data_IF_622942761045
#
_entry.id   IF_622942761045
#
_cell.length_a   1.000
_cell.length_b   1.000
_cell.length_c   1.000
_cell.angle_alpha   90.00
_cell.angle_beta   90.00
_cell.angle_gamma   90.00
#
_symmetry.space_group_name_H-M   'P 1'
#
loop_
_entity.id
_entity.type
_entity.pdbx_description
1 polymer ?
#
# COMPACT_ATOMS: atom_id res chain seq x y z
N UNK A 1 14.95 -52.50 4.24
CA UNK A 1 14.19 -51.71 3.96
C UNK A 1 14.55 -50.52 3.61
N UNK A 2 15.17 -49.70 2.25
CA UNK A 2 15.13 -48.20 1.76
C UNK A 2 14.42 -47.82 1.94
N UNK A 3 14.74 -46.93 3.33
CA UNK A 3 14.27 -45.31 3.64
C UNK A 3 14.64 -44.23 2.23
N UNK A 4 13.02 -44.79 2.32
CA UNK A 4 12.69 -43.75 1.07
C UNK A 4 12.76 -42.44 1.85
N UNK A 5 13.20 -41.51 1.14
CA UNK A 5 13.20 -40.39 1.81
C UNK A 5 12.37 -39.08 1.09
N UNK A 6 11.89 -38.24 1.51
CA UNK A 6 10.78 -37.29 1.49
C UNK A 6 11.53 -36.17 0.12
N UNK A 7 10.91 -36.04 -1.04
CA UNK A 7 11.46 -35.80 -2.40
C UNK A 7 10.75 -34.10 -1.91
N UNK A 8 10.72 -33.43 -1.24
CA UNK A 8 10.61 -32.41 -1.07
C UNK A 8 11.97 -31.66 -1.02
N UNK A 9 12.12 -30.55 -1.95
CA UNK A 9 13.44 -29.76 -1.90
C UNK A 9 13.38 -28.39 -1.11
N UNK A 10 13.74 -28.20 0.09
CA UNK A 10 14.60 -26.57 0.09
C UNK A 10 15.17 -25.73 -0.41
N UNK A 11 15.09 -24.38 -0.50
CA UNK A 11 15.35 -23.38 -1.14
C UNK A 11 16.99 -23.34 -0.96
N UNK A 12 17.40 -23.92 -0.05
CA UNK A 12 19.29 -24.65 -0.27
C UNK A 12 19.35 -25.71 -0.60
N UNK A 13 18.54 -25.68 -1.90
CA UNK A 13 18.59 -27.54 -2.66
C UNK A 13 18.81 -28.38 -1.91
N UNK A 14 18.81 -28.60 -0.69
CA UNK A 14 18.83 -30.07 0.32
C UNK A 14 17.79 -30.43 0.50
N UNK A 15 17.54 -31.86 0.30
CA UNK A 15 16.26 -32.63 0.04
C UNK A 15 16.15 -33.11 1.81
N UNK A 16 14.62 -32.88 2.36
CA UNK A 16 13.98 -33.21 3.62
C UNK A 16 14.25 -34.95 4.16
N UNK A 17 14.98 -34.75 4.47
CA UNK A 17 15.96 -36.29 5.64
C UNK A 17 14.39 -37.20 6.14
N UNK A 18 13.14 -36.76 6.28
CA UNK A 18 12.63 -37.07 6.97
C UNK A 18 12.10 -38.43 6.13
N UNK A 19 11.91 -39.28 7.34
CA UNK A 19 10.85 -40.77 6.86
C UNK A 19 9.66 -40.76 5.53
N UNK A 20 9.37 -41.09 4.94
CA UNK A 20 8.18 -41.40 4.18
C UNK A 20 7.33 -42.55 4.70
N UNK A 21 6.24 -42.48 5.22
CA UNK A 21 5.48 -43.69 5.60
C UNK A 21 4.55 -44.11 4.41
N UNK A 22 5.06 -45.34 3.67
CA UNK A 22 4.14 -45.63 3.02
C UNK A 22 4.22 -44.79 1.54
N UNK A 23 3.19 -45.08 0.79
CA UNK A 23 2.54 -45.51 -0.68
C UNK A 23 2.68 -43.73 -0.71
N UNK A 24 3.16 -42.97 -0.39
CA UNK A 24 3.42 -41.08 -1.11
C UNK A 24 4.79 -40.54 -1.38
N UNK A 25 5.11 -39.83 -2.09
CA UNK A 25 6.40 -39.41 -2.03
C UNK A 25 7.09 -38.48 -1.17
N UNK A 26 6.21 -38.14 -0.21
CA UNK A 26 6.27 -36.85 0.85
C UNK A 26 6.34 -37.42 1.99
N UNK A 27 7.06 -36.67 3.28
CA UNK A 27 7.21 -37.38 4.61
C UNK A 27 5.71 -36.66 4.79
N UNK A 28 5.34 -36.67 6.13
CA UNK A 28 4.11 -36.61 6.73
C UNK A 28 4.40 -34.96 7.01
N UNK A 29 5.06 -34.23 6.99
CA UNK A 29 4.76 -32.61 6.98
C UNK A 29 4.75 -32.44 5.61
N UNK A 30 5.21 -32.89 4.29
CA UNK A 30 4.87 -32.19 3.45
C UNK A 30 3.87 -32.94 2.34
N UNK A 31 3.50 -34.16 2.97
CA UNK A 31 2.06 -34.40 1.83
C UNK A 31 0.79 -33.31 1.74
N UNK A 32 0.01 -33.21 1.39
CA UNK A 32 -0.84 -32.52 1.46
C UNK A 32 -2.25 -33.43 1.64
N UNK A 33 -1.97 -34.58 1.74
CA UNK A 33 -3.28 -35.35 1.65
C UNK A 33 -3.50 -36.36 3.44
N UNK A 34 -2.14 -35.85 4.14
CA UNK A 34 -2.13 -35.95 5.28
C UNK A 34 -2.82 -35.45 6.32
N UNK A 35 -3.84 -35.71 6.85
CA UNK A 35 -5.00 -35.36 7.95
C UNK A 35 -3.88 -34.52 9.31
N UNK A 36 -3.78 -33.15 9.52
CA UNK A 36 -3.07 -32.87 10.19
C UNK A 36 -4.15 -31.59 11.45
N UNK A 37 -5.59 -32.29 11.47
CA UNK A 37 -6.36 -30.93 12.04
C UNK A 37 -6.31 -31.59 13.47
N UNK A 38 -5.54 -32.46 14.18
CA UNK A 38 -5.51 -33.40 15.24
C UNK A 38 -5.12 -32.41 16.10
N UNK A 39 -4.72 -32.30 17.64
CA UNK A 39 -4.22 -31.23 18.46
C UNK A 39 -2.75 -31.12 18.65
N UNK A 40 -1.89 -32.68 18.16
CA UNK A 40 -0.61 -33.58 18.75
C UNK A 40 0.12 -33.12 17.81
N UNK A 41 -0.41 -32.27 16.64
CA UNK A 41 0.34 -31.35 15.52
C UNK A 41 1.22 -30.32 15.77
N UNK A 42 0.37 -29.51 16.52
CA UNK A 42 1.17 -27.93 17.69
C UNK A 42 2.15 -28.64 18.12
N UNK A 43 2.16 -29.00 19.44
CA UNK A 43 3.27 -29.95 20.25
C UNK A 43 4.31 -30.33 19.08
N UNK A 44 4.45 -31.38 18.28
CA UNK A 44 5.24 -31.93 17.14
C UNK A 44 5.98 -30.63 16.52
N UNK A 45 5.14 -29.74 16.01
CA UNK A 45 5.61 -28.45 15.05
C UNK A 45 6.49 -27.96 16.02
N UNK A 46 5.80 -27.38 17.37
CA UNK A 46 7.02 -26.38 18.27
C UNK A 46 8.34 -27.02 18.42
N UNK A 47 8.13 -28.81 18.60
CA UNK A 47 9.34 -29.32 18.93
C UNK A 47 10.04 -29.20 17.95
N UNK A 48 9.73 -29.80 16.70
CA UNK A 48 10.67 -29.30 15.35
C UNK A 48 10.93 -28.17 15.08
N UNK A 49 10.74 -27.25 15.76
CA UNK A 49 11.03 -25.55 15.45
C UNK A 49 12.28 -25.54 16.91
N UNK A 50 11.89 -25.93 17.94
CA UNK A 50 12.81 -25.77 18.90
C UNK A 50 14.04 -26.89 18.56
N UNK A 51 13.83 -27.64 17.83
CA UNK A 51 15.53 -28.13 17.58
C UNK A 51 15.87 -27.61 16.59
N UNK A 52 15.55 -26.96 16.06
CA UNK A 52 16.17 -25.75 15.01
C UNK A 52 15.84 -26.38 13.56
N UNK A 53 14.56 -27.52 13.04
CA UNK A 53 14.37 -27.67 11.95
C UNK A 53 13.50 -27.00 11.07
N UNK A 54 14.15 -26.61 9.85
CA UNK A 54 13.40 -25.89 8.70
C UNK A 54 12.11 -26.40 8.74
N UNK A 55 11.07 -25.69 8.75
CA UNK A 55 9.42 -26.07 8.50
C UNK A 55 8.97 -25.36 7.25
N UNK A 56 9.83 -25.25 6.08
CA UNK A 56 9.71 -25.08 5.05
C UNK A 56 8.62 -25.84 4.26
N UNK A 57 7.72 -25.29 3.48
CA UNK A 57 6.81 -26.03 2.75
C UNK A 57 5.93 -26.94 3.74
N UNK A 58 5.65 -26.43 4.75
CA UNK A 58 5.11 -27.80 5.46
C UNK A 58 3.47 -28.04 4.97
N UNK A 59 2.50 -28.71 4.90
CA UNK A 59 1.36 -28.98 4.42
C UNK A 59 0.38 -28.38 5.67
N UNK A 60 0.18 -28.03 6.16
CA UNK A 60 -0.71 -27.30 7.92
C UNK A 60 -2.04 -27.24 6.94
N UNK A 61 -2.58 -27.74 6.14
CA UNK A 61 -4.20 -27.24 5.83
C UNK A 61 -5.14 -27.47 6.97
N UNK A 62 -5.74 -26.93 6.91
CA UNK A 62 -7.06 -26.90 8.46
C UNK A 62 -6.57 -27.33 9.52
N UNK A 63 -5.16 -27.26 9.98
CA UNK A 63 -4.50 -27.41 11.50
C UNK A 63 -4.99 -26.57 12.50
N UNK A 64 -5.42 -27.61 13.72
CA UNK A 64 -5.73 -26.25 14.74
C UNK A 64 -4.55 -26.01 15.30
N UNK A 65 -3.75 -24.95 15.48
CA UNK A 65 -2.61 -24.71 15.86
C UNK A 65 -2.55 -22.82 16.59
N UNK A 66 -3.81 -23.11 16.88
CA UNK A 66 -4.08 -21.64 18.15
C UNK A 66 -3.08 -21.87 19.37
N UNK A 67 -2.50 -20.65 20.09
CA UNK A 67 -1.67 -20.83 20.37
C UNK A 67 -0.21 -21.13 19.89
N UNK A 68 0.43 -21.41 19.15
CA UNK A 68 1.35 -22.07 18.69
C UNK A 68 2.87 -20.71 18.94
N UNK A 69 3.47 -21.35 19.21
CA UNK A 69 4.99 -20.85 19.28
C UNK A 69 6.21 -21.41 17.89
N UNK A 70 6.21 -20.19 17.63
CA UNK A 70 6.99 -20.40 16.10
C UNK A 70 7.79 -18.96 15.64
N UNK A 71 8.19 -18.18 16.72
CA UNK A 71 8.91 -17.31 17.08
C UNK A 71 10.14 -17.26 16.07
N UNK A 72 10.60 -16.67 14.84
CA UNK A 72 11.71 -16.69 14.03
C UNK A 72 11.49 -17.80 13.32
N UNK A 73 10.80 -18.47 13.15
CA UNK A 73 10.21 -20.02 12.46
C UNK A 73 10.48 -19.57 10.71
N UNK A 74 11.35 -20.63 10.68
CA UNK A 74 11.40 -20.49 8.74
C UNK A 74 10.25 -21.22 8.12
N UNK A 75 8.81 -20.61 7.69
CA UNK A 75 7.36 -21.00 7.56
C UNK A 75 7.70 -20.47 5.75
N UNK A 76 8.85 -20.84 4.91
CA UNK A 76 8.80 -20.15 3.70
C UNK A 76 7.70 -21.28 2.96
N UNK A 77 6.69 -21.19 2.18
CA UNK A 77 5.80 -21.92 1.18
C UNK A 77 5.07 -22.64 1.72
N UNK A 78 4.90 -22.86 3.27
CA UNK A 78 3.99 -23.29 4.00
C UNK A 78 2.32 -23.30 3.80
N UNK A 79 1.74 -24.07 3.94
CA UNK A 79 0.78 -23.72 3.45
C UNK A 79 -0.24 -23.79 4.80
N UNK A 80 -0.73 -22.79 5.57
CA UNK A 80 -2.15 -22.36 6.28
C UNK A 80 -3.27 -22.37 5.65
N UNK A 81 -3.68 -22.72 4.82
CA UNK A 81 -5.52 -22.72 4.09
C UNK A 81 -6.18 -23.61 5.26
N UNK A 82 -6.51 -22.27 5.31
CA UNK A 82 -7.84 -22.26 6.55
C UNK A 82 -7.50 -22.86 8.11
N UNK A 83 -6.05 -22.58 8.16
CA UNK A 83 -5.56 -23.11 9.22
C UNK A 83 -6.11 -21.92 10.80
N UNK A 84 -6.14 -22.64 12.11
CA UNK A 84 -6.82 -22.12 13.05
C UNK A 84 -5.13 -21.52 13.53
N UNK A 85 -4.95 -20.27 13.41
CA UNK A 85 -3.52 -19.95 14.59
C UNK A 85 -3.89 -18.67 15.13
N UNK A 86 -5.14 -18.68 15.75
CA UNK A 86 -5.62 -17.63 17.04
C UNK A 86 -4.32 -17.37 17.90
N UNK A 87 -3.93 -16.46 18.52
CA UNK A 87 -3.09 -15.95 19.32
C UNK A 87 -2.23 -16.40 19.02
N UNK A 88 -1.47 -16.70 17.93
CA UNK A 88 -0.12 -17.34 17.57
C UNK A 88 0.77 -16.78 17.73
N UNK A 89 2.32 -17.42 17.88
CA UNK A 89 3.79 -16.53 18.32
C UNK A 89 4.25 -16.82 16.85
N UNK A 90 4.45 -15.40 16.42
CA UNK A 90 5.12 -15.89 14.83
C UNK A 90 5.83 -14.51 14.69
N UNK A 91 6.16 -13.60 15.91
CA UNK A 91 7.55 -12.24 15.94
C UNK A 91 8.57 -12.94 15.13
N UNK A 92 8.42 -12.08 14.11
CA UNK A 92 10.27 -12.40 13.25
C UNK A 92 10.50 -13.64 12.49
N UNK A 93 9.15 -14.33 12.35
CA UNK A 93 8.78 -15.42 11.48
C UNK A 93 9.45 -15.35 9.91
N UNK A 94 9.12 -16.51 9.13
CA UNK A 94 9.57 -15.78 7.31
C UNK A 94 8.03 -16.92 6.87
N UNK A 95 7.29 -15.99 6.43
CA UNK A 95 6.18 -16.52 6.26
C UNK A 95 6.07 -16.14 4.61
N UNK A 96 7.27 -15.89 3.78
CA UNK A 96 7.27 -15.66 2.25
C UNK A 96 6.72 -16.50 1.85
N UNK A 97 5.89 -16.64 0.19
CA UNK A 97 5.12 -17.34 0.13
C UNK A 97 4.12 -18.36 0.36
N UNK A 98 3.91 -18.39 1.63
CA UNK A 98 2.86 -18.79 2.71
C UNK A 98 1.82 -18.49 2.08
N UNK A 99 0.92 -19.84 2.12
CA UNK A 99 -0.60 -19.77 2.03
C UNK A 99 -1.38 -19.54 3.37
N UNK A 100 -2.00 -18.51 3.31
CA UNK A 100 -3.02 -18.12 4.28
C UNK A 100 -4.18 -17.69 4.37
N UNK A 101 -4.64 -18.65 2.85
CA UNK A 101 -6.12 -17.91 2.18
C UNK A 101 -7.15 -19.20 3.50
N UNK A 102 -8.18 -17.81 3.82
CA UNK A 102 -9.23 -18.37 5.06
C UNK A 102 -8.60 -18.74 5.85
N UNK A 103 -7.27 -18.33 6.52
CA UNK A 103 -6.41 -19.11 7.84
C UNK A 103 -7.20 -17.90 8.83
N UNK A 104 -7.81 -18.10 10.34
CA UNK A 104 -7.60 -17.50 11.49
C UNK A 104 -6.49 -17.23 12.21
N UNK A 105 -5.99 -15.85 11.89
CA UNK A 105 -5.11 -15.38 12.30
C UNK A 105 -5.16 -14.47 14.05
N UNK A 106 -6.81 -14.20 14.13
CA UNK A 106 -7.06 -13.29 15.60
C UNK A 106 -6.15 -13.18 16.66
N UNK A 107 -5.78 -12.16 16.90
CA UNK A 107 -4.44 -12.02 18.23
C UNK A 107 -3.11 -12.79 18.21
N UNK A 108 -3.21 -12.64 16.78
CA UNK A 108 -1.66 -13.71 16.77
C UNK A 108 -0.89 -12.28 16.61
N UNK A 109 0.49 -12.54 16.70
CA UNK A 109 2.06 -11.88 16.85
C UNK A 109 2.25 -11.80 15.45
N UNK A 110 2.69 -11.28 14.78
CA UNK A 110 2.92 -10.87 13.34
C UNK A 110 3.97 -10.07 13.11
N UNK A 111 4.64 -9.20 14.05
CA UNK A 111 5.53 -8.38 14.36
C UNK A 111 6.85 -8.44 13.83
N UNK A 112 7.43 -7.67 12.91
CA UNK A 112 8.27 -8.05 12.03
C UNK A 112 8.29 -9.20 11.48
N UNK A 113 7.57 -9.98 11.03
CA UNK A 113 7.45 -11.07 9.68
C UNK A 113 7.39 -10.89 8.26
N UNK A 114 7.70 -11.52 7.74
CA UNK A 114 7.92 -11.68 6.35
C UNK A 114 6.83 -12.23 5.57
N UNK A 115 5.89 -11.74 4.83
CA UNK A 115 4.58 -12.10 4.24
C UNK A 115 5.01 -11.87 2.77
N UNK A 116 6.11 -11.69 2.36
CA UNK A 116 6.43 -11.52 1.03
C UNK A 116 5.76 -12.42 0.07
N UNK A 117 5.11 -12.34 -1.20
CA UNK A 117 4.48 -12.89 -1.79
C UNK A 117 3.50 -13.75 -1.18
N UNK A 118 3.01 -13.90 0.21
CA UNK A 118 1.96 -14.96 0.60
C UNK A 118 0.49 -14.50 0.94
N UNK A 119 -0.20 -15.54 0.59
CA UNK A 119 -1.99 -15.42 -0.28
C UNK A 119 -2.60 -15.16 1.22
N UNK A 120 -3.16 -13.69 0.85
CA UNK A 120 -3.70 -13.51 2.71
C UNK A 120 -5.56 -13.40 2.12
N UNK A 121 -5.61 -13.98 0.83
CA UNK A 121 -7.48 -13.82 0.46
C UNK A 121 -8.31 -14.22 1.73
N UNK A 122 -8.75 -13.80 1.94
CA UNK A 122 -9.97 -14.17 3.30
C UNK A 122 -9.24 -14.27 4.50
N UNK A 123 -8.33 -13.69 4.58
CA UNK A 123 -7.28 -14.44 5.93
C UNK A 123 -8.43 -13.02 7.41
N UNK A 124 -8.68 -13.91 8.28
CA UNK A 124 -9.26 -13.45 9.14
C UNK A 124 -8.12 -12.56 10.03
N UNK A 125 -7.84 -11.31 10.36
CA UNK A 125 -6.91 -10.49 11.14
C UNK A 125 -7.42 -10.53 12.11
N UNK A 126 -8.87 -10.10 13.17
CA UNK A 126 -9.08 -9.67 14.15
C UNK A 126 -7.92 -8.60 14.76
N UNK A 127 -7.68 -9.01 15.65
CA UNK A 127 -6.81 -8.04 16.67
C UNK A 127 -5.38 -8.48 16.10
N UNK A 128 -4.41 -9.32 15.37
CA UNK A 128 -3.43 -9.90 15.10
C UNK A 128 -2.53 -8.63 14.80
N UNK A 129 -1.17 -8.39 15.75
CA UNK A 129 -0.27 -7.74 16.04
C UNK A 129 0.90 -7.34 14.27
N UNK A 130 0.11 -6.95 13.34
CA UNK A 130 1.07 -6.71 12.09
C UNK A 130 2.09 -5.17 12.20
N UNK A 131 2.48 -5.10 12.85
CA UNK A 131 3.48 -3.96 12.84
C UNK A 131 4.91 -4.27 12.28
N UNK A 132 4.86 -3.26 11.43
CA UNK A 132 6.39 -3.54 10.72
C UNK A 132 6.45 -4.75 10.01
N UNK A 133 5.51 -5.57 9.02
CA UNK A 133 5.46 -6.62 8.43
C UNK A 133 5.88 -6.21 7.08
N UNK A 134 6.41 -7.19 7.11
CA UNK A 134 6.98 -7.03 5.56
C UNK A 134 5.79 -7.73 4.01
N UNK A 135 5.47 -7.16 3.58
CA UNK A 135 4.81 -7.54 2.05
C UNK A 135 5.30 -7.63 0.93
N UNK A 136 7.24 -7.43 0.79
CA UNK A 136 7.68 -7.30 0.06
C UNK A 136 7.93 -5.96 -0.72
N UNK A 137 8.57 -6.18 -2.11
CA UNK A 137 8.64 -4.99 -3.28
C UNK A 137 7.67 -4.03 -3.16
N UNK A 138 7.53 -2.85 -3.05
CA UNK A 138 6.42 -1.57 -2.78
C UNK A 138 5.46 -2.28 -1.55
N UNK A 139 5.75 -2.67 -0.75
CA UNK A 139 4.44 -2.78 0.20
C UNK A 139 3.13 -3.50 -0.66
N UNK A 140 3.27 -4.16 -1.21
CA UNK A 140 2.39 -5.00 -2.27
C UNK A 140 1.86 -6.28 -2.12
N UNK A 141 0.97 -6.60 -2.02
CA UNK A 141 0.24 -7.43 -2.15
C UNK A 141 -0.01 -8.71 -3.10
N UNK A 142 0.63 -9.89 -3.01
CA UNK A 142 0.32 -10.90 -3.76
C UNK A 142 -0.54 -10.46 -5.26
N UNK A 143 -1.73 -10.25 -4.81
CA UNK A 143 -2.37 -10.19 -5.93
C UNK A 143 -3.06 -8.60 -6.35
N UNK A 144 -1.72 -7.51 -6.11
CA UNK A 144 -1.84 -6.56 -6.85
C UNK A 144 -0.74 -6.72 -7.95
N UNK A 145 0.68 -7.63 -7.66
CA UNK A 145 1.50 -8.09 -8.17
C UNK A 145 1.36 -9.10 -9.54
N UNK A 146 0.17 -9.90 -8.89
CA UNK A 146 -0.49 -11.29 -10.23
C UNK A 146 -1.31 -10.13 -11.14
N UNK A 147 -1.88 -9.54 -10.80
CA UNK A 147 -3.23 -8.45 -11.28
C UNK A 147 -2.13 -7.50 -12.05
N UNK A 148 -0.71 -6.45 -11.96
CA UNK A 148 0.13 -6.50 -12.85
C UNK A 148 0.82 -6.85 -13.45
N UNK A 149 1.19 -8.16 -13.50
CA UNK A 149 1.53 -8.79 -14.60
C UNK A 149 0.32 -9.72 -15.58
N UNK A 150 -0.68 -9.74 -14.86
CA UNK A 150 -1.54 -10.16 -16.03
C UNK A 150 -1.95 -8.92 -17.00
N UNK A 151 -1.76 -7.86 -16.85
CA UNK A 151 -2.45 -6.22 -17.35
C UNK A 151 -0.99 -6.43 -18.50
N UNK A 152 0.14 -6.70 -18.10
CA UNK A 152 1.19 -6.89 -18.72
C UNK A 152 1.41 -7.91 -20.02
N UNK A 153 0.18 -9.13 -19.77
CA UNK A 153 -0.12 -10.15 -20.58
C UNK A 153 -0.93 -9.64 -21.64
N UNK A 154 -1.63 -8.73 -21.10
CA UNK A 154 -3.08 -7.65 -21.75
C UNK A 154 -4.22 -8.63 -21.54
N UNK A 155 -3.96 -9.46 -20.06
CA UNK A 155 -5.46 -10.46 -19.81
C UNK A 155 -6.28 -9.09 -18.93
N UNK A 156 -7.19 -8.40 -19.65
CA UNK A 156 -7.51 -7.68 -18.57
C UNK A 156 -8.82 -7.77 -17.34
N UNK A 157 -9.16 -9.04 -18.21
CA UNK A 157 -10.44 -9.65 -16.86
C UNK A 157 -9.61 -10.07 -16.05
N UNK A 158 -8.72 -10.82 -15.43
CA UNK A 158 -7.65 -11.91 -15.18
C UNK A 158 -7.03 -10.73 -14.22
N UNK A 159 -6.70 -9.66 -14.77
CA UNK A 159 -6.50 -8.69 -14.35
C UNK A 159 -7.04 -7.89 -13.13
N UNK A 160 -8.43 -7.21 -13.65
CA UNK A 160 -9.46 -7.13 -12.59
C UNK A 160 -10.01 -8.20 -11.14
N UNK A 161 -9.90 -9.17 -12.00
CA UNK A 161 -10.14 -10.22 -10.55
C UNK A 161 -9.31 -9.61 -9.70
N UNK A 162 -8.28 -10.17 -9.67
CA UNK A 162 -6.90 -9.68 -8.93
C UNK A 162 -6.09 -8.83 -8.40
N UNK A 163 -6.62 -7.22 -8.73
CA UNK A 163 -7.16 -6.11 -8.29
C UNK A 163 -8.22 -5.96 -7.08
N UNK A 164 -9.22 -6.74 -7.63
CA UNK A 164 -10.80 -7.19 -6.82
C UNK A 164 -10.09 -7.80 -5.53
N UNK A 165 -9.57 -9.04 -5.79
CA UNK A 165 -9.10 -9.73 -4.83
C UNK A 165 -7.92 -8.92 -3.67
N UNK A 166 -7.35 -8.61 -4.20
CA UNK A 166 -6.23 -7.04 -3.89
C UNK A 166 -6.94 -6.23 -3.16
N UNK A 167 -7.88 -5.81 -3.34
CA UNK A 167 -8.83 -4.63 -2.65
C UNK A 167 -9.38 -5.35 -1.33
N UNK A 168 -9.65 -6.32 -1.64
CA UNK A 168 -9.80 -7.18 -0.11
C UNK A 168 -8.60 -7.04 0.70
N UNK A 169 -7.73 -7.91 0.36
CA UNK A 169 -7.06 -8.09 1.32
C UNK A 169 -6.36 -6.60 2.18
N UNK A 170 -6.40 -5.70 1.34
CA UNK A 170 -5.92 -4.68 1.70
C UNK A 170 -7.28 -3.92 2.54
N UNK A 171 -8.69 -3.86 2.47
CA UNK A 171 -9.53 -3.49 3.55
C UNK A 171 -8.92 -4.50 4.84
N UNK A 172 -9.20 -5.74 4.58
CA UNK A 172 -8.93 -6.39 5.77
C UNK A 172 -7.83 -5.95 6.60
N UNK A 173 -7.00 -5.89 6.28
CA UNK A 173 -5.49 -5.59 6.96
C UNK A 173 -5.30 -3.45 7.61
N UNK A 174 -6.24 -2.60 6.49
CA UNK A 174 -6.33 -1.35 7.12
C UNK A 174 -7.65 -1.75 8.09
N UNK A 175 -8.75 -2.71 8.41
CA UNK A 175 -9.73 -2.59 9.31
C UNK A 175 -8.71 -3.20 10.65
N UNK A 176 -8.17 -4.13 10.28
CA UNK A 176 -7.60 -4.62 11.78
C UNK A 176 -6.32 -3.32 12.07
N UNK A 177 -5.83 -2.81 11.55
CA UNK A 177 -5.41 -1.56 11.76
C UNK A 177 -5.84 -0.21 12.56
N UNK A 178 -7.39 -0.25 11.99
CA UNK A 178 -8.58 0.62 12.66
C UNK A 178 -8.64 0.21 13.89
N UNK A 179 -9.29 -1.01 14.05
CA UNK A 179 -9.69 -1.57 15.29
C UNK A 179 -8.99 -1.30 16.29
N UNK A 180 -7.97 -1.26 16.25
CA UNK A 180 -6.78 -0.84 17.09
C UNK A 180 -6.31 0.06 17.31
N UNK A 181 -7.34 1.15 16.12
CA UNK A 181 -6.19 2.63 17.04
C UNK A 181 -5.11 3.43 16.29
N UNK A 182 -5.01 2.24 15.56
CA UNK A 182 -3.45 2.59 14.62
C UNK A 182 -4.30 3.25 13.15
N UNK A 183 -4.21 4.35 13.37
CA UNK A 183 -4.53 4.74 11.90
C UNK A 183 -3.55 5.54 10.67
N UNK A 184 -2.54 5.66 11.72
CA UNK A 184 -1.46 5.74 10.70
C UNK A 184 -0.88 4.50 9.70
N UNK A 185 -0.76 4.07 10.64
CA UNK A 185 -0.66 2.29 9.97
C UNK A 185 -2.08 2.22 8.98
N UNK A 186 -3.03 2.13 9.01
CA UNK A 186 -4.32 1.75 8.51
C UNK A 186 -4.07 2.84 7.12
N UNK A 187 -4.00 4.48 7.25
CA UNK A 187 -3.64 5.27 6.21
C UNK A 187 -2.83 4.38 5.09
N UNK A 188 -1.80 3.58 5.11
CA UNK A 188 -1.20 2.81 4.39
C UNK A 188 -1.89 1.86 3.48
N UNK A 189 -2.63 1.43 4.33
CA UNK A 189 -4.11 0.15 3.74
C UNK A 189 -5.01 1.02 3.15
N UNK A 190 -5.08 2.21 3.56
CA UNK A 190 -6.61 2.99 2.93
C UNK A 190 -6.05 3.23 1.30
N UNK A 191 -4.60 3.80 1.49
CA UNK A 191 -3.99 4.49 -0.03
C UNK A 191 -3.46 3.17 -1.04
N UNK A 192 -3.38 1.95 -0.28
CA UNK A 192 -3.32 0.81 -1.48
C UNK A 192 -4.46 0.14 -2.20
N UNK A 193 -5.40 0.70 -0.83
CA UNK A 193 -6.88 -0.16 -1.29
C UNK A 193 -7.72 0.63 -2.66
N UNK A 194 -7.60 2.18 -2.32
CA UNK A 194 -7.81 2.91 -3.16
C UNK A 194 -6.98 3.03 -4.85
N UNK A 195 -5.80 2.52 -4.72
CA UNK A 195 -5.16 2.00 -5.87
C UNK A 195 -5.64 0.89 -6.69
N UNK A 196 -5.79 -0.06 -5.66
CA UNK A 196 -6.68 -1.62 -6.47
C UNK A 196 -7.65 -1.07 -6.72
N UNK A 197 -8.49 -0.01 -6.18
CA UNK A 197 -10.19 0.36 -6.52
C UNK A 197 -9.90 0.32 -8.32
N UNK A 198 -9.19 1.53 -7.97
CA UNK A 198 -9.09 2.38 -9.43
C UNK A 198 -8.17 1.77 -10.29
N UNK A 199 -7.64 0.69 -9.81
CA UNK A 199 -7.07 -0.07 -11.22
C UNK A 199 -7.98 -1.23 -11.91
N UNK A 200 -9.27 -0.98 -10.82
CA UNK A 200 -10.27 -2.00 -11.76
C UNK A 200 -11.32 -1.57 -12.65
N UNK A 201 -10.71 -0.34 -12.65
CA UNK A 201 -11.57 1.04 -13.82
C UNK A 201 -11.54 0.83 -14.98
N UNK A 202 -12.12 0.73 -16.30
CA UNK A 202 -11.80 1.49 -17.59
C UNK A 202 -11.17 2.14 -17.80
N UNK A 203 -10.12 1.96 -18.77
CA UNK A 203 -8.93 2.83 -18.58
C UNK A 203 -9.59 4.98 -19.13
N UNK A 204 -10.62 4.43 -20.13
CA UNK A 204 -10.93 5.53 -20.61
C UNK A 204 -12.14 6.42 -19.62
N UNK A 205 -12.29 5.72 -18.59
CA UNK A 205 -13.87 6.63 -17.49
C UNK A 205 -13.02 7.76 -16.92
N UNK A 206 -13.97 8.86 -17.08
CA UNK A 206 -13.67 9.57 -16.06
C UNK A 206 -13.67 9.65 -14.65
N UNK A 207 -14.22 8.41 -13.80
CA UNK A 207 -14.20 8.03 -12.68
C UNK A 207 -12.82 7.63 -12.55
N UNK A 208 -11.94 6.88 -13.22
CA UNK A 208 -10.67 6.28 -13.38
C UNK A 208 -9.66 7.92 -13.49
N UNK A 209 -10.22 8.80 -14.03
CA UNK A 209 -8.99 10.08 -14.35
C UNK A 209 -9.43 11.02 -13.20
N UNK A 210 -10.80 11.33 -12.75
CA UNK A 210 -10.92 11.73 -11.33
C UNK A 210 -10.19 10.80 -9.95
N UNK A 211 -10.08 10.01 -9.95
CA UNK A 211 -9.23 9.02 -9.39
C UNK A 211 -8.26 9.28 -9.15
N UNK A 212 -7.41 9.05 -10.76
CA UNK A 212 -5.65 9.66 -10.76
C UNK A 212 -5.24 11.46 -10.46
N UNK A 213 -6.17 11.67 -10.52
CA UNK A 213 -6.37 13.53 -10.12
C UNK A 213 -6.06 13.46 -8.78
N UNK A 214 -7.07 12.81 -8.25
CA UNK A 214 -6.61 12.54 -6.31
C UNK A 214 -5.58 12.37 -5.59
N UNK A 215 -5.13 11.20 -6.68
CA UNK A 215 -4.15 10.24 -6.03
C UNK A 215 -2.69 10.90 -6.32
N UNK A 216 -2.67 11.60 -7.42
CA UNK A 216 -1.46 12.91 -7.96
C UNK A 216 -1.09 14.05 -6.89
N UNK A 217 -2.81 14.37 -6.52
CA UNK A 217 -2.81 16.04 -5.68
C UNK A 217 -2.31 15.38 -4.19
N UNK A 218 -2.95 14.49 -3.60
CA UNK A 218 -3.30 14.40 -2.04
C UNK A 218 -3.03 12.96 -1.73
N UNK A 219 -2.32 11.82 -2.85
CA UNK A 219 -2.53 10.52 -2.50
C UNK A 219 -3.52 9.78 -1.71
N UNK A 220 -4.92 10.27 -2.34
CA UNK A 220 -5.90 9.81 -1.30
C UNK A 220 -5.92 10.65 0.19
N UNK A 221 -5.80 11.99 -0.08
CA UNK A 221 -5.38 12.45 1.52
C UNK A 221 -4.53 11.49 2.62
N UNK A 222 -3.63 10.80 1.88
CA UNK A 222 -2.93 10.42 3.08
C UNK A 222 -1.61 10.74 3.73
N UNK A 223 -1.21 11.27 2.37
CA UNK A 223 0.07 11.83 1.73
C UNK A 223 0.18 13.15 1.74
N UNK A 224 0.70 13.77 3.15
CA UNK A 224 1.08 14.86 2.97
C UNK A 224 2.25 15.74 2.49
N UNK A 225 3.34 15.21 1.89
CA UNK A 225 4.06 15.31 1.29
C UNK A 225 3.63 15.82 -0.53
N UNK A 226 2.68 14.84 -0.79
CA UNK A 226 1.99 15.00 -2.39
C UNK A 226 0.95 16.23 -2.16
N UNK A 227 0.84 16.72 -0.82
CA UNK A 227 -0.24 17.88 -1.00
C UNK A 227 0.73 19.33 -1.11
N UNK A 228 1.72 19.29 -0.01
CA UNK A 228 2.79 20.47 -0.27
C UNK A 228 3.50 20.15 -1.58
N UNK A 229 3.60 19.38 -2.39
CA UNK A 229 4.03 19.17 -3.62
C UNK A 229 3.31 20.05 -4.98
N UNK A 230 2.14 19.30 -4.64
CA UNK A 230 1.15 19.72 -5.42
C UNK A 230 0.72 21.43 -5.46
N UNK A 231 0.74 21.76 -4.06
CA UNK A 231 0.71 23.29 -3.51
C UNK A 231 1.52 24.19 -4.61
N UNK A 232 2.84 23.73 -4.36
CA UNK A 232 3.77 24.54 -5.22
C UNK A 232 3.82 24.48 -6.37
N UNK A 233 3.62 23.43 -7.45
CA UNK A 233 3.26 22.88 -8.72
C UNK A 233 1.98 24.42 -8.68
N UNK A 234 1.44 23.92 -8.42
CA UNK A 234 0.10 25.08 -8.57
C UNK A 234 -0.09 26.22 -8.66
N UNK A 235 0.59 26.62 -7.65
CA UNK A 235 1.49 28.13 -8.09
C UNK A 235 2.20 28.99 -9.14
N UNK A 236 2.83 27.72 -9.25
CA UNK A 236 3.51 27.79 -10.02
C UNK A 236 2.99 27.55 -11.59
N UNK A 237 1.95 26.88 -12.18
CA UNK A 237 1.45 26.79 -13.21
C UNK A 237 1.00 28.19 -13.55
N UNK A 238 -0.37 28.29 -12.12
CA UNK A 238 -0.79 29.51 -11.63
C UNK A 238 0.29 31.18 -12.61
N UNK A 239 1.40 31.23 -11.86
CA UNK A 239 2.00 31.98 -12.12
C UNK A 239 2.41 32.31 -13.40
N UNK A 240 2.84 30.53 -14.04
CA UNK A 240 2.86 31.17 -15.64
C UNK A 240 1.85 31.52 -16.48
N UNK A 241 0.58 31.38 -16.04
CA UNK A 241 -0.48 30.97 -16.85
C UNK A 241 -0.95 32.63 -16.52
N UNK A 242 -0.61 33.32 -15.26
CA UNK A 242 -0.62 35.39 -14.64
C UNK A 242 0.16 36.28 -15.67
N UNK A 243 1.79 35.14 -15.95
CA UNK A 243 2.60 36.16 -16.61
C UNK A 243 1.90 36.10 -18.37
N UNK A 244 1.52 34.91 -18.68
CA UNK A 244 0.75 35.13 -20.05
C UNK A 244 -0.50 35.98 -20.22
N UNK A 245 -1.39 36.34 -19.24
CA UNK A 245 -2.45 36.81 -19.22
C UNK A 245 -2.45 38.57 -19.00
N UNK A 246 -1.53 38.23 -18.19
CA UNK A 246 -0.55 40.26 -17.78
C UNK A 246 -1.59 40.42 -16.24
N UNK A 247 -0.93 41.32 -15.29
CA UNK A 247 -1.20 41.53 -14.28
C UNK A 247 -0.81 43.42 -14.47
N UNK A 248 -1.92 43.92 -13.61
CA UNK A 248 -1.45 45.61 -13.36
C UNK A 248 -1.08 45.77 -12.07
N UNK A 249 0.10 46.46 -11.90
CA UNK A 249 1.00 47.13 -10.57
C UNK A 249 -0.20 48.33 -10.20
N UNK A 250 -0.40 48.45 -9.26
CA UNK A 250 -1.41 49.38 -8.47
C UNK A 250 -0.08 51.26 -9.12
N UNK A 251 0.71 51.31 -9.08
CA UNK A 251 1.03 52.48 -10.24
C UNK A 251 1.38 52.84 -11.62
N UNK A 252 0.39 52.02 -12.31
CA UNK A 252 -0.39 51.59 -13.19
C UNK A 252 0.39 51.27 -14.13
N UNK A 253 1.52 50.56 -14.03
CA UNK A 253 2.28 49.32 -15.05
C UNK A 253 1.54 48.10 -15.16
N UNK A 254 1.41 47.66 -16.55
CA UNK A 254 0.85 46.45 -16.90
C UNK A 254 1.95 45.79 -17.14
N UNK A 255 2.35 44.54 -16.75
CA UNK A 255 3.35 43.11 -16.41
C UNK A 255 2.62 42.13 -17.65
N UNK A 256 3.20 41.67 -18.67
CA UNK A 256 3.14 40.50 -19.58
C UNK A 256 4.26 40.23 -20.22
N UNK A 257 4.25 39.06 -20.16
CA UNK A 257 5.67 38.18 -21.25
C UNK A 257 5.39 38.46 -22.46
N UNK A 258 6.36 38.80 -23.16
CA UNK A 258 6.42 39.12 -24.72
C UNK A 258 8.05 38.88 -25.42
N UNK A 259 7.86 38.50 -26.31
CA UNK A 259 9.15 37.65 -27.11
C UNK A 259 9.57 39.48 -27.61
N UNK A 260 9.52 40.28 -27.45
CA UNK A 260 10.36 41.53 -27.60
C UNK A 260 10.40 41.93 -26.58
N UNK A 261 10.27 41.76 -25.43
CA UNK A 261 11.11 42.18 -23.84
C UNK A 261 12.57 41.26 -23.90
N UNK A 262 13.44 42.10 -22.96
CA UNK A 262 14.32 41.22 -22.57
C UNK A 262 14.63 40.41 -22.09
N UNK A 263 15.51 39.52 -21.71
CA UNK A 263 15.16 38.50 -20.56
C UNK A 263 15.52 38.24 -19.33
N UNK A 264 16.00 39.93 -18.68
CA UNK A 264 15.80 40.24 -17.35
C UNK A 264 14.52 40.46 -17.31
N UNK A 265 13.97 41.32 -17.99
CA UNK A 265 12.14 41.96 -17.35
C UNK A 265 11.19 40.94 -17.71
N UNK A 266 11.96 40.05 -18.90
CA UNK A 266 11.03 38.51 -18.79
C UNK A 266 10.82 37.73 -17.21
N UNK A 267 12.06 37.83 -16.72
CA UNK A 267 12.59 37.50 -15.33
C UNK A 267 11.65 37.70 -14.44
N UNK A 268 11.48 39.17 -14.38
CA UNK A 268 11.21 40.19 -13.53
C UNK A 268 9.51 40.29 -13.64
N UNK A 269 8.68 39.48 -14.43
CA UNK A 269 7.41 39.97 -14.93
C UNK A 269 7.11 38.11 -14.10
N UNK A 270 7.80 37.33 -14.48
CA UNK A 270 7.52 35.95 -13.89
C UNK A 270 7.73 36.05 -12.25
N UNK A 271 8.75 36.70 -12.12
CA UNK A 271 8.71 37.04 -10.43
C UNK A 271 7.88 37.60 -10.12
N UNK A 272 7.25 38.67 -10.34
CA UNK A 272 6.02 39.44 -9.83
C UNK A 272 4.55 39.01 -10.24
N UNK A 273 4.43 37.41 -11.34
CA UNK A 273 3.31 36.79 -11.08
C UNK A 273 3.62 35.95 -10.63
N UNK A 274 4.54 35.11 -10.06
CA UNK A 274 5.01 34.42 -8.99
C UNK A 274 4.47 34.46 -7.86
N UNK A 275 4.85 35.72 -7.06
CA UNK A 275 4.57 36.64 -5.95
C UNK A 275 3.03 36.55 -5.98
N UNK A 276 2.39 37.22 -7.18
CA UNK A 276 1.08 37.92 -6.91
C UNK A 276 -0.03 36.08 -6.80
N UNK A 277 0.32 35.21 -7.57
CA UNK A 277 -0.34 34.02 -7.49
C UNK A 277 0.14 33.29 -5.97
N UNK A 278 1.05 33.84 -5.53
CA UNK A 278 1.62 32.96 -4.20
C UNK A 278 0.68 33.70 -2.89
N UNK A 279 0.46 35.43 -3.30
CA UNK A 279 -0.60 36.20 -2.09
C UNK A 279 -2.23 35.45 -2.39
N UNK A 280 -2.53 35.51 -3.84
CA UNK A 280 -3.48 34.97 -4.03
C UNK A 280 -4.01 33.94 -3.52
N UNK A 281 -3.67 32.63 -4.10
CA UNK A 281 -3.76 31.62 -3.30
C UNK A 281 -3.79 31.45 -1.79
N UNK A 282 -2.90 32.28 -1.05
CA UNK A 282 -3.39 31.81 0.34
C UNK A 282 -4.38 33.21 0.98
N UNK A 283 -4.75 33.84 -0.26
CA UNK A 283 -6.47 35.05 0.05
C UNK A 283 -5.80 35.83 0.81
N UNK A 284 -4.45 36.42 0.69
CA UNK A 284 -3.68 37.44 1.50
C UNK A 284 -4.28 38.67 1.21
N UNK A 285 -4.00 39.29 -0.35
CA UNK A 285 -4.66 39.63 -0.94
C UNK A 285 -3.80 41.25 -0.70
N UNK A 286 -3.01 41.55 -0.49
CA UNK A 286 -2.18 42.80 -0.28
C UNK A 286 -2.88 44.14 -1.54
N UNK A 287 -3.58 43.94 -2.49
CA UNK A 287 -3.85 44.59 -3.23
C UNK A 287 -2.90 44.86 -4.51
N UNK A 288 -1.20 45.25 -4.28
CA UNK A 288 -0.49 45.81 -5.25
C UNK A 288 -0.56 45.27 -6.73
N UNK A 289 -0.99 43.76 -6.86
CA UNK A 289 -1.28 43.75 -7.96
C UNK A 289 -2.66 43.47 -8.47
N UNK A 290 -3.55 43.31 -9.38
CA UNK A 290 -4.66 42.70 -9.96
C UNK A 290 -4.45 42.08 -11.54
N UNK A 291 -5.30 41.42 -11.60
CA UNK A 291 -5.18 40.41 -12.79
C UNK A 291 -6.39 40.90 -13.88
N UNK A 292 -5.99 40.67 -15.25
CA UNK A 292 -6.21 41.53 -16.23
C UNK A 292 -7.59 40.50 -16.92
N UNK A 293 -8.59 41.46 -17.46
CA UNK A 293 -9.76 40.65 -18.65
C UNK A 293 -10.13 39.22 -17.91
N UNK A 294 -9.86 38.14 -18.70
CA UNK A 294 -9.99 36.53 -17.86
C UNK A 294 -9.29 35.91 -16.70
N UNK A 295 -8.30 36.79 -16.45
CA UNK A 295 -7.73 36.16 -15.59
C UNK A 295 -8.33 36.65 -14.43
N UNK A 296 -9.27 37.80 -13.91
CA UNK A 296 -9.90 37.88 -13.22
C UNK A 296 -10.70 36.36 -12.87
N UNK A 297 -10.56 35.44 -13.20
CA UNK A 297 -11.48 34.28 -13.03
C UNK A 297 -10.54 33.12 -12.85
N UNK A 298 -9.27 33.20 -13.55
CA UNK A 298 -8.40 32.42 -12.93
C UNK A 298 -8.15 32.76 -11.36
N UNK A 299 -7.84 33.98 -10.98
CA UNK A 299 -7.51 34.52 -9.53
C UNK A 299 -8.09 33.93 -8.34
N UNK A 300 -9.81 34.53 -8.85
CA UNK A 300 -10.86 33.61 -7.98
C UNK A 300 -10.78 31.95 -8.03
N UNK A 301 -10.54 31.15 -8.88
CA UNK A 301 -10.63 29.99 -9.15
C UNK A 301 -9.54 29.57 -7.88
N UNK A 302 -7.99 30.00 -8.44
CA UNK A 302 -6.97 29.79 -7.84
C UNK A 302 -7.34 30.36 -6.25
N UNK A 303 -7.66 31.14 -6.00
CA UNK A 303 -7.98 31.23 -4.25
C UNK A 303 -8.75 30.50 -3.60
N UNK A 304 -9.92 29.89 -4.12
CA UNK A 304 -11.12 29.14 -3.56
C UNK A 304 -10.13 27.58 -3.81
N UNK A 305 -9.38 27.40 -4.93
CA UNK A 305 -8.89 25.96 -4.75
C UNK A 305 -7.72 26.01 -3.88
N UNK A 306 -7.00 27.16 -3.03
CA UNK A 306 -6.07 27.14 -2.44
C UNK A 306 -6.34 26.92 -0.85
N UNK A 307 -7.63 27.64 -0.29
CA UNK A 307 -8.40 27.48 0.92
C UNK A 307 -8.61 25.94 0.60
N UNK A 308 -9.49 25.09 -0.16
CA UNK A 308 -9.66 23.85 0.06
C UNK A 308 -8.09 22.88 0.13
N UNK A 309 -7.52 23.54 -0.57
CA UNK A 309 -5.95 22.48 -0.43
C UNK A 309 -5.29 22.57 0.96
N UNK A 310 -5.27 24.00 1.58
CA UNK A 310 -4.75 24.08 2.71
C UNK A 310 -5.52 23.33 3.88
N UNK A 311 -6.94 23.48 3.75
CA UNK A 311 -7.39 22.89 4.73
C UNK A 311 -7.71 21.02 4.89
N UNK A 312 -7.02 20.65 3.06
CA UNK A 312 -7.45 19.18 3.24
C UNK A 312 -5.55 19.03 3.70
N UNK A 313 -4.79 20.14 3.68
CA UNK A 313 -3.53 19.87 4.19
C UNK A 313 -3.55 19.50 5.70
N UNK A 314 -4.24 20.84 6.49
CA UNK A 314 -4.13 20.22 7.73
C UNK A 314 -4.28 19.07 8.65
N UNK A 315 -6.07 18.74 7.28
CA UNK A 315 -6.46 17.21 8.39
C UNK A 315 -5.45 16.55 7.77
N UNK A 316 -4.80 16.39 6.96
CA UNK A 316 -4.19 15.26 6.84
C UNK A 316 -2.82 15.25 7.52
N UNK A 317 -1.78 16.59 8.29
CA UNK A 317 -1.23 16.36 9.30
C UNK A 317 -1.44 16.30 10.29
N UNK A 318 -2.72 16.72 10.69
CA UNK A 318 -3.46 16.37 12.01
C UNK A 318 -3.70 14.96 12.19
N UNK A 319 -4.32 13.94 11.36
CA UNK A 319 -4.03 12.79 11.16
C UNK A 319 -3.18 12.46 11.19
N UNK A 320 -1.68 12.55 10.89
CA UNK A 320 -0.74 12.32 10.87
C UNK A 320 0.11 12.27 12.26
N UNK A 321 -0.30 13.91 12.74
CA UNK A 321 0.44 13.94 14.23
C UNK A 321 -0.15 13.42 15.36
N UNK A 322 -1.47 13.57 15.17
CA UNK A 322 -2.49 13.62 16.66
C UNK A 322 -3.16 12.35 16.78
N UNK A 323 -2.73 11.21 16.27
CA UNK A 323 -3.36 9.77 15.93
C UNK A 323 -1.87 9.03 16.46
N UNK A 324 -0.28 9.54 16.58
CA UNK A 324 0.64 8.99 16.68
C UNK A 324 0.59 8.94 18.45
#
# INVERSE_FOLDING_TARGET
MTIVNCKYQFRDRTICQESVDGNSDYCFWHNPSADKSGDDIKKKLEEKHKKGNCLEGYQLKNANLEDINLIQADLHNVNFKKADLRNAHLFKSNLSNACLFKADIDKANLKSTNLDNADLLGTVFGDAELHDIDLGDGQKVKNEREGDNYLKQGNIEKAKEKYFEAEEVYRNIKNNFKSRGLSYEAGKYYYREMVAKRKQMPYFSLERLWSAVIDMSTGYGEMPYRIISFLLIFVLVFSVIFSFIGIHHSSGRYYKLSAAQSLPENLSILYDSFYYSMVNFVTLGYGDYTPVGIGKMFAVFEALSGEFMIALFIITVYKRYMER
#
